data_IF_139901684154
#
_entry.id   IF_139901684154
#
_cell.length_a   1.000
_cell.length_b   1.000
_cell.length_c   1.000
_cell.angle_alpha   90.00
_cell.angle_beta   90.00
_cell.angle_gamma   90.00
#
_symmetry.space_group_name_H-M   'P 1'
#
loop_
_entity.id
_entity.type
_entity.pdbx_description
1 polymer ?
#
# COMPACT_ATOMS: atom_id res chain seq x y z
N UNK A 1 -16.51 -4.21 -9.68
CA UNK A 1 -15.46 -2.57 -9.12
C UNK A 1 -15.67 -2.07 -10.19
N UNK A 2 -15.13 -0.77 -9.24
CA UNK A 2 -14.65 0.70 -9.87
C UNK A 2 -13.44 1.02 -10.13
N UNK A 3 -12.46 0.99 -11.12
CA UNK A 3 -11.26 1.52 -11.24
C UNK A 3 -11.34 2.69 -11.05
N UNK A 4 -10.64 3.46 -10.47
CA UNK A 4 -10.22 5.20 -10.34
C UNK A 4 -8.88 5.32 -10.11
N UNK A 5 -8.43 6.00 -11.11
CA UNK A 5 -6.93 7.00 -11.16
C UNK A 5 -6.99 8.26 -10.52
N UNK A 6 -6.41 7.86 -9.79
CA UNK A 6 -6.08 9.52 -8.75
C UNK A 6 -5.26 10.52 -8.90
N UNK A 7 -4.84 11.05 -10.03
CA UNK A 7 -3.52 11.98 -9.26
C UNK A 7 -3.71 13.47 -8.42
N UNK A 8 -2.74 13.79 -8.42
CA UNK A 8 -2.77 14.87 -6.93
C UNK A 8 -1.53 15.67 -6.37
N UNK A 9 -1.49 16.49 -6.14
CA UNK A 9 -0.07 17.09 -5.66
C UNK A 9 -0.01 16.56 -4.00
N UNK A 10 0.87 16.28 -3.82
CA UNK A 10 1.12 15.57 -2.56
C UNK A 10 1.96 16.72 -2.12
N UNK A 11 1.62 17.10 -0.82
CA UNK A 11 2.19 18.00 0.03
C UNK A 11 3.69 18.06 0.79
N UNK A 12 3.39 16.55 1.11
CA UNK A 12 4.91 16.02 1.71
C UNK A 12 5.88 15.12 0.74
N UNK A 13 5.71 14.94 -0.46
CA UNK A 13 6.57 15.01 -2.00
C UNK A 13 6.75 16.34 -2.65
N UNK A 14 6.28 17.10 -2.49
CA UNK A 14 6.05 18.40 -2.81
C UNK A 14 6.20 18.32 -4.35
N UNK A 15 4.91 17.76 -5.17
CA UNK A 15 5.08 17.13 -6.42
C UNK A 15 4.06 16.26 -6.42
N UNK A 16 3.82 16.36 -7.84
CA UNK A 16 2.35 15.39 -8.57
C UNK A 16 2.39 14.00 -8.63
N UNK A 17 1.96 13.24 -7.91
CA UNK A 17 1.71 11.57 -7.49
C UNK A 17 0.24 11.34 -8.27
N UNK A 18 0.42 9.59 -8.11
CA UNK A 18 -0.68 9.31 -8.38
C UNK A 18 -1.06 7.77 -7.39
N UNK A 19 -2.42 7.45 -7.66
CA UNK A 19 -3.21 5.92 -7.46
C UNK A 19 -3.78 5.50 -7.85
N UNK A 20 -3.64 4.03 -8.29
CA UNK A 20 -4.94 3.40 -8.42
C UNK A 20 -5.99 2.84 -7.70
N UNK A 21 -7.41 3.08 -7.70
CA UNK A 21 -8.15 2.68 -6.54
C UNK A 21 -8.98 1.87 -6.93
N UNK A 22 -8.89 0.63 -6.30
CA UNK A 22 -10.53 -0.18 -6.71
C UNK A 22 -11.21 0.13 -5.35
N UNK A 23 -12.65 0.19 -5.87
CA UNK A 23 -13.49 0.69 -4.91
C UNK A 23 -15.16 -0.48 -5.10
N UNK A 24 -15.82 -0.79 -4.57
CA UNK A 24 -16.82 -1.38 -4.79
C UNK A 24 -18.20 -0.65 -5.73
N UNK A 25 -18.37 -0.80 -6.19
CA UNK A 25 -19.83 0.34 -7.21
C UNK A 25 -20.58 0.35 -6.81
N UNK A 26 -21.44 1.68 -6.87
CA UNK A 26 -23.20 1.86 -6.11
C UNK A 26 -23.53 1.06 -7.19
N UNK A 27 -25.03 0.11 -5.96
CA UNK A 27 -25.26 0.44 -5.13
C UNK A 27 -24.94 -0.68 -4.09
N UNK A 28 -23.74 -1.04 -4.30
CA UNK A 28 -23.34 -2.46 -3.31
C UNK A 28 -22.40 -1.36 -1.51
N UNK A 29 -22.11 -0.11 -1.98
CA UNK A 29 -22.04 0.07 -0.41
C UNK A 29 -22.93 0.84 -0.12
N UNK A 30 -23.82 -0.22 0.75
CA UNK A 30 -25.22 0.40 1.19
C UNK A 30 -25.37 0.62 3.04
N UNK A 31 -25.99 1.39 2.83
CA UNK A 31 -26.28 1.71 4.72
C UNK A 31 -25.34 1.41 5.82
N UNK A 32 -24.27 2.46 5.67
CA UNK A 32 -22.96 2.62 6.60
C UNK A 32 -21.96 1.10 6.54
N UNK A 33 -22.12 0.48 5.91
CA UNK A 33 -21.12 -0.37 5.49
C UNK A 33 -20.06 -0.01 5.43
N UNK A 34 -18.99 -0.15 6.90
CA UNK A 34 -17.22 0.19 5.92
C UNK A 34 -16.45 -0.48 5.49
N UNK A 35 -15.77 -0.05 4.47
CA UNK A 35 -15.30 -0.99 3.38
C UNK A 35 -13.45 -1.23 4.28
N UNK A 36 -13.11 -2.47 3.96
CA UNK A 36 -11.69 -2.73 4.82
C UNK A 36 -10.66 -2.52 3.55
N UNK A 37 -9.69 -1.90 3.70
CA UNK A 37 -8.63 -1.40 3.40
C UNK A 37 -7.40 -2.31 2.79
N UNK A 38 -7.08 -2.40 1.88
CA UNK A 38 -5.47 -2.55 1.48
C UNK A 38 -4.65 -1.52 1.00
N UNK A 39 -3.90 -1.65 1.16
CA UNK A 39 -3.09 -0.40 0.72
C UNK A 39 -1.61 -1.85 0.36
N UNK A 40 -1.57 -1.68 -1.42
CA UNK A 40 -1.13 -2.63 -2.19
C UNK A 40 -0.01 -1.89 -2.91
N UNK A 41 1.15 -2.16 -2.21
CA UNK A 41 2.59 -1.81 -2.70
C UNK A 41 3.04 -2.32 -3.93
N UNK A 42 3.47 -1.75 -4.99
CA UNK A 42 4.50 -2.31 -5.88
C UNK A 42 5.63 -2.36 -5.70
N UNK A 43 6.74 -2.71 -6.45
CA UNK A 43 8.10 -3.45 -6.62
C UNK A 43 9.03 -2.05 -6.96
N UNK A 44 10.48 -1.91 -7.48
CA UNK A 44 11.44 -1.37 -7.40
C UNK A 44 11.12 -0.74 -8.77
N UNK A 45 11.08 -1.30 -10.18
CA UNK A 45 11.22 -1.09 -11.41
C UNK A 45 9.81 -1.19 -11.63
N UNK A 46 8.37 -0.72 -10.66
CA UNK A 46 7.18 -0.87 -11.42
C UNK A 46 6.68 0.84 -10.53
N UNK A 47 5.48 0.78 -10.97
CA UNK A 47 4.32 2.05 -10.67
C UNK A 47 2.97 1.39 -9.96
N UNK A 48 2.18 2.16 -9.58
CA UNK A 48 0.81 2.22 -9.31
C UNK A 48 -0.11 1.54 -9.69
N UNK A 49 0.54 1.07 -10.91
CA UNK A 49 -0.46 0.62 -12.20
C UNK A 49 -0.04 -0.95 -11.94
N UNK A 50 0.67 -1.59 -11.65
CA UNK A 50 1.69 -2.88 -11.97
C UNK A 50 0.07 -3.89 -11.54
N UNK A 51 -0.25 -3.53 -10.11
CA UNK A 51 -1.39 -4.59 -10.04
C UNK A 51 -2.42 -4.78 -10.57
N UNK A 52 -2.80 -3.70 -11.23
CA UNK A 52 -4.01 -3.89 -12.02
C UNK A 52 -3.75 -4.28 -13.08
N UNK A 53 -2.32 -4.27 -14.12
CA UNK A 53 -2.09 -4.54 -15.44
C UNK A 53 -1.57 -6.21 -15.40
N UNK A 54 -1.14 -6.88 -13.98
CA UNK A 54 -0.85 -8.02 -14.04
C UNK A 54 -1.25 -8.77 -12.97
N UNK A 55 -2.24 -8.58 -12.39
CA UNK A 55 -3.63 -9.57 -11.13
C UNK A 55 -4.68 -9.27 -11.62
N UNK A 56 -5.36 -10.62 -11.48
CA UNK A 56 -7.22 -10.14 -11.77
C UNK A 56 -7.24 -9.33 -10.02
N UNK A 57 -7.15 -8.40 -9.46
CA UNK A 57 -7.14 -7.90 -8.17
C UNK A 57 -8.70 -7.18 -8.19
N UNK A 58 -9.19 -6.43 -9.05
CA UNK A 58 -10.62 -5.79 -9.58
C UNK A 58 -11.36 -7.58 -8.57
N UNK A 59 -11.56 -8.03 -9.26
CA UNK A 59 -12.10 -9.73 -9.17
C UNK A 59 -11.91 -10.42 -7.91
N UNK A 60 -10.63 -9.86 -7.52
CA UNK A 60 -10.57 -10.64 -5.97
C UNK A 60 -11.05 -9.46 -4.83
N UNK A 61 -11.00 -8.62 -4.87
CA UNK A 61 -11.95 -7.06 -4.14
C UNK A 61 -12.88 -7.53 -4.25
N UNK A 62 -13.98 -7.80 -5.06
CA UNK A 62 -15.37 -8.52 -5.14
C UNK A 62 -15.96 -8.81 -3.64
N UNK A 63 -15.24 -9.84 -3.52
CA UNK A 63 -15.79 -10.92 -2.28
C UNK A 63 -15.86 -10.51 -1.21
N UNK A 64 -15.37 -9.64 -0.55
CA UNK A 64 -15.65 -9.08 0.41
C UNK A 64 -15.44 -7.51 1.17
N UNK A 65 -16.45 -6.78 0.04
CA UNK A 65 -16.07 -5.40 0.06
C UNK A 65 -14.95 -4.74 0.59
N UNK A 66 -14.06 -5.27 -0.56
CA UNK A 66 -12.40 -3.93 -0.20
C UNK A 66 -12.21 -2.75 -0.99
N UNK A 67 -11.87 -1.89 -0.28
CA UNK A 67 -11.23 -0.93 -0.92
C UNK A 67 -9.62 -1.28 -1.16
N UNK A 68 -9.17 -0.95 -2.67
CA UNK A 68 -7.73 -1.31 -2.49
C UNK A 68 -6.88 -0.15 -3.14
N UNK A 69 -6.34 0.40 -2.19
CA UNK A 69 -5.21 1.69 -2.73
C UNK A 69 -4.08 1.09 -2.79
N UNK A 70 -3.77 1.54 -4.63
CA UNK A 70 -2.29 1.11 -5.10
C UNK A 70 -1.72 2.53 -5.27
N UNK A 71 -0.62 2.69 -4.50
CA UNK A 71 0.24 4.66 -4.78
C UNK A 71 1.39 4.06 -5.46
N UNK A 72 1.96 5.10 -5.77
CA UNK A 72 2.99 5.60 -6.61
C UNK A 72 4.52 5.50 -5.27
N UNK A 73 4.56 4.55 -5.27
CA UNK A 73 5.93 4.74 -4.28
C UNK A 73 7.27 5.10 -4.88
N UNK A 74 7.36 5.12 -5.99
CA UNK A 74 8.92 5.64 -7.05
C UNK A 74 9.99 4.17 -6.60
N UNK A 75 10.87 4.80 -6.60
CA UNK A 75 12.02 3.82 -6.38
C UNK A 75 12.77 4.25 -5.07
N UNK A 76 12.13 4.30 -3.87
CA UNK A 76 12.08 4.79 -2.76
C UNK A 76 12.62 3.95 -1.48
N UNK A 77 12.47 2.45 -2.11
CA UNK A 77 12.26 1.74 -0.99
C UNK A 77 11.42 2.21 0.35
N UNK A 78 10.01 3.20 -0.08
CA UNK A 78 9.12 3.43 0.75
C UNK A 78 10.22 3.99 2.26
N UNK A 79 11.19 4.70 2.13
CA UNK A 79 11.82 5.72 2.54
C UNK A 79 11.87 7.09 2.63
N UNK A 80 12.01 7.89 3.98
CA UNK A 80 12.73 9.27 3.45
C UNK A 80 13.94 9.24 3.12
N UNK A 81 14.28 10.33 1.73
CA UNK A 81 15.40 10.36 1.74
C UNK A 81 16.09 11.42 2.18
N UNK A 82 17.19 11.92 2.64
CA UNK A 82 17.91 13.10 3.29
C UNK A 82 17.57 14.08 2.59
N UNK A 83 17.95 14.36 1.27
CA UNK A 83 17.92 15.64 0.16
C UNK A 83 17.00 15.12 -0.85
N UNK A 84 15.84 14.12 -0.53
CA UNK A 84 14.83 14.35 -1.73
C UNK A 84 13.85 14.01 -0.95
N UNK A 85 12.87 13.27 -1.94
CA UNK A 85 11.58 12.52 -1.84
C UNK A 85 11.43 12.04 -0.44
N UNK A 86 10.27 12.26 0.30
CA UNK A 86 9.64 11.82 1.82
C UNK A 86 8.76 10.93 1.47
N UNK A 87 9.03 9.70 0.85
CA UNK A 87 7.92 8.70 0.75
C UNK A 87 7.60 8.23 2.04
N UNK A 88 8.44 7.58 2.91
CA UNK A 88 8.11 7.32 4.12
C UNK A 88 6.95 8.03 5.33
N UNK A 89 6.83 9.41 5.14
CA UNK A 89 6.12 10.65 5.44
C UNK A 89 5.00 10.50 4.66
N UNK A 90 4.75 10.67 3.49
CA UNK A 90 3.95 10.51 2.37
C UNK A 90 2.93 8.95 2.66
N UNK A 91 3.50 7.66 2.84
CA UNK A 91 2.74 6.63 2.84
C UNK A 91 2.41 6.24 4.22
N UNK A 92 3.02 6.75 5.05
CA UNK A 92 2.83 6.80 6.52
C UNK A 92 1.26 7.62 7.41
N UNK A 93 1.85 8.93 6.80
CA UNK A 93 1.05 9.97 7.00
C UNK A 93 -0.18 10.07 5.94
N UNK A 94 0.25 11.22 4.64
CA UNK A 94 -0.18 11.79 3.84
C UNK A 94 -1.61 11.01 3.17
N UNK A 95 -0.96 9.86 2.76
CA UNK A 95 -1.98 8.70 2.46
C UNK A 95 -3.02 8.15 2.74
N UNK A 96 -3.19 7.91 4.20
CA UNK A 96 -4.15 7.46 4.61
C UNK A 96 -5.11 8.61 5.24
N UNK A 97 -4.61 9.98 4.91
CA UNK A 97 -5.55 11.23 5.54
C UNK A 97 -6.04 11.04 3.88
N UNK A 98 -5.57 11.37 3.24
CA UNK A 98 -6.26 11.33 1.66
C UNK A 98 -6.98 10.19 1.51
N UNK A 99 -7.40 9.34 1.65
CA UNK A 99 -7.82 7.67 1.56
C UNK A 99 -9.52 8.42 2.41
N UNK A 100 -8.82 8.76 3.77
CA UNK A 100 -10.08 8.85 4.77
C UNK A 100 -10.93 9.85 3.89
N UNK A 101 -10.35 11.06 3.80
CA UNK A 101 -11.14 12.19 3.08
C UNK A 101 -11.96 11.87 2.01
N UNK A 102 -11.26 11.29 0.89
CA UNK A 102 -12.28 10.92 -0.44
C UNK A 102 -12.77 9.64 0.04
N UNK A 103 -13.01 9.25 0.66
CA UNK A 103 -13.44 7.59 0.89
C UNK A 103 -14.45 7.07 2.51
N UNK A 104 -14.91 8.52 3.30
CA UNK A 104 -15.81 8.48 4.31
C UNK A 104 -16.33 7.48 4.67
N UNK A 105 -16.59 6.58 3.69
CA UNK A 105 -17.10 4.89 4.25
C UNK A 105 -15.90 3.88 4.47
N UNK A 106 -14.78 4.29 4.56
CA UNK A 106 -13.72 3.96 4.69
C UNK A 106 -13.82 3.20 6.28
N UNK A 107 -13.63 1.56 6.69
CA UNK A 107 -13.27 1.85 8.44
C UNK A 107 -11.95 2.16 8.51
N UNK A 108 -12.30 3.09 9.89
CA UNK A 108 -11.18 3.30 10.78
C UNK A 108 -10.50 2.38 11.79
N UNK A 109 -11.13 1.26 11.74
CA UNK A 109 -10.49 0.37 12.80
C UNK A 109 -9.64 -0.31 12.14
N UNK A 110 -8.75 -0.77 13.11
CA UNK A 110 -7.27 -1.99 12.93
C UNK A 110 -7.47 -3.14 11.92
N UNK A 111 -8.99 -3.99 12.72
CA UNK A 111 -9.02 -4.46 12.05
C UNK A 111 -9.17 -5.16 10.60
N UNK A 112 -9.80 -3.80 10.04
CA UNK A 112 -10.47 -3.70 8.92
C UNK A 112 -9.29 -3.11 7.93
N UNK A 113 -8.09 -3.29 8.57
CA UNK A 113 -7.01 -2.55 7.63
C UNK A 113 -5.58 -3.55 7.14
N UNK A 114 -5.26 -3.42 6.10
CA UNK A 114 -4.17 -4.30 5.79
C UNK A 114 -3.29 -3.64 4.80
N UNK A 115 -1.54 -4.16 4.51
CA UNK A 115 -0.99 -3.69 4.08
C UNK A 115 -0.49 -4.73 3.21
N UNK A 116 0.03 -4.84 2.09
CA UNK A 116 0.44 -5.93 1.23
C UNK A 116 1.64 -5.59 -0.27
N UNK A 117 2.54 -6.13 -0.48
CA UNK A 117 3.60 -5.82 -1.47
C UNK A 117 4.59 -6.78 -1.88
N UNK A 118 5.05 -6.32 -2.76
CA UNK A 118 5.84 -7.17 -3.94
C UNK A 118 7.73 -6.69 -3.79
N UNK A 119 8.27 -7.70 -3.47
CA UNK A 119 10.03 -6.67 -3.79
C UNK A 119 9.95 -5.71 -2.66
N UNK A 120 10.39 -4.53 -3.25
CA UNK A 120 10.48 -3.32 -2.70
C UNK A 120 9.32 -2.50 -1.76
N UNK A 121 7.94 -3.47 -2.16
CA UNK A 121 6.62 -3.20 -1.81
C UNK A 121 6.34 -4.33 -0.77
N UNK A 122 7.16 -5.47 -0.51
CA UNK A 122 7.18 -6.41 0.85
C UNK A 122 8.04 -5.82 1.58
N UNK A 123 9.26 -5.11 1.40
CA UNK A 123 9.66 -4.16 2.25
C UNK A 123 9.03 -3.43 2.71
N UNK A 124 8.59 -2.76 2.13
CA UNK A 124 7.21 -1.25 2.41
C UNK A 124 6.40 -1.93 3.45
N UNK A 125 5.37 -2.80 3.15
CA UNK A 125 4.60 -3.44 3.93
C UNK A 125 4.61 -4.14 5.09
N UNK A 126 6.16 -4.51 5.80
CA UNK A 126 6.51 -4.81 6.73
C UNK A 126 7.19 -3.77 7.66
N UNK A 127 7.87 -2.65 7.01
CA UNK A 127 7.74 -1.67 7.20
C UNK A 127 6.93 -0.88 7.96
N UNK A 128 6.11 -0.63 7.42
CA UNK A 128 4.39 0.09 7.54
C UNK A 128 4.03 -0.71 9.01
N UNK A 129 3.36 -1.88 8.76
CA UNK A 129 2.99 -3.07 10.14
C UNK A 129 4.00 -2.87 11.13
N UNK A 130 5.36 -2.78 10.98
CA UNK A 130 6.09 -3.18 12.37
C UNK A 130 5.92 -1.94 12.98
N UNK A 131 6.27 -0.21 12.47
CA UNK A 131 5.83 0.69 13.10
C UNK A 131 5.01 1.27 13.30
N UNK A 132 3.80 0.70 12.69
CA UNK A 132 2.27 1.20 13.52
C UNK A 132 1.72 0.15 13.67
N UNK A 133 1.92 -0.91 14.38
CA UNK A 133 1.28 -1.80 14.78
C UNK A 133 -0.01 -2.14 15.15
N UNK A 134 -0.41 -0.64 15.83
CA UNK A 134 -1.82 -0.40 16.07
C UNK A 134 -2.72 0.09 14.74
N UNK A 135 -2.33 0.11 13.76
CA UNK A 135 -2.94 0.79 12.88
C UNK A 135 -3.18 -0.66 11.44
N UNK A 136 -3.14 -1.71 11.61
CA UNK A 136 -2.84 -3.29 10.45
C UNK A 136 -2.58 -3.66 11.30
N UNK A 137 -4.44 -4.66 10.75
CA UNK A 137 -4.36 -6.13 11.44
C UNK A 137 -3.37 -6.90 11.27
N UNK A 138 -3.26 -7.26 9.23
CA UNK A 138 -1.87 -8.35 8.95
C UNK A 138 -1.29 -7.27 8.29
N UNK A 139 -0.06 -8.00 7.39
CA UNK A 139 0.81 -7.23 6.94
C UNK A 139 0.85 -8.29 5.89
N UNK A 140 1.78 -8.49 4.29
CA UNK A 140 1.99 -9.99 3.47
C UNK A 140 2.95 -8.96 2.82
N UNK A 141 4.07 -10.07 2.33
CA UNK A 141 5.39 -9.50 2.28
C UNK A 141 5.74 -10.70 1.16
N UNK A 142 5.45 -10.39 -0.24
CA UNK A 142 5.64 -11.12 -1.29
C UNK A 142 6.94 -10.66 -2.08
N UNK A 143 7.93 -11.95 -2.25
CA UNK A 143 9.73 -11.65 -2.87
C UNK A 143 10.53 -10.86 -2.20
N UNK A 144 10.03 -10.52 -0.69
CA UNK A 144 11.19 -9.66 0.17
C UNK A 144 12.37 -9.87 0.11
N UNK A 145 12.89 -8.91 -0.37
CA UNK A 145 15.01 -8.31 -0.40
C UNK A 145 14.95 -8.86 1.20
N UNK A 146 14.38 -8.57 2.32
CA UNK A 146 14.53 -9.34 3.88
C UNK A 146 15.32 -10.76 3.57
N UNK A 147 15.15 -11.21 2.50
CA UNK A 147 14.96 -13.04 2.67
C UNK A 147 15.75 -13.52 2.04
N UNK A 148 16.71 -12.40 0.72
CA UNK A 148 17.51 -12.52 -0.04
C UNK A 148 19.02 -12.03 0.30
N UNK A 149 19.07 -11.27 1.44
CA UNK A 149 20.33 -10.91 1.90
C UNK A 149 20.86 -11.90 2.59
N UNK A 150 22.18 -12.10 2.10
CA UNK A 150 23.06 -13.39 3.19
C UNK A 150 22.32 -12.70 4.89
N UNK A 151 22.31 -13.45 5.69
CA UNK A 151 22.46 -13.20 6.82
C UNK A 151 23.94 -13.27 7.54
N UNK A 152 24.57 -12.64 8.54
CA UNK A 152 25.98 -12.72 9.11
C UNK A 152 25.75 -14.49 9.55
N UNK A 153 24.20 -15.06 9.90
CA UNK A 153 24.34 -16.95 10.19
C UNK A 153 24.81 -17.59 8.95
N UNK A 154 24.61 -16.91 7.76
CA UNK A 154 25.07 -17.83 6.37
C UNK A 154 26.70 -17.54 6.11
N UNK A 155 27.15 -16.49 6.57
CA UNK A 155 28.42 -16.50 6.22
C UNK A 155 28.83 -17.50 7.46
N UNK A 156 28.87 -17.67 8.21
CA UNK A 156 29.19 -18.97 9.82
C UNK A 156 29.00 -19.88 9.00
N UNK A 157 28.13 -20.34 8.48
CA UNK A 157 27.84 -21.60 7.73
C UNK A 157 28.70 -22.36 6.72
N UNK A 158 29.55 -20.79 5.93
CA UNK A 158 29.97 -21.65 4.85
C UNK A 158 31.88 -21.35 5.27
N UNK A 159 31.94 -22.08 6.56
CA UNK A 159 33.01 -22.43 7.21
C UNK A 159 33.91 -23.70 7.22
#
# INVERSE_FOLDING_TARGET
MALIHYQFYSEVLKKNTAMYVVVPEYPVIKNNDQLKVLYLLHGLNDDYTKWVRRTPIERYAKKDNWIIIMPDGGKSYYTNCIRGDKYWDYMAKELPEIVYTLFPYVSKKREDHYVAGLSMGGYGSMKLALNYPDSFKAAASFSCLLYTSPSPRDYAASR
#
